data_IF_891547390434
#
_entry.id   IF_891547390434
#
_cell.length_a   1.000
_cell.length_b   1.000
_cell.length_c   1.000
_cell.angle_alpha   90.00
_cell.angle_beta   90.00
_cell.angle_gamma   90.00
#
_symmetry.space_group_name_H-M   'P 1'
#
loop_
_entity.id
_entity.type
_entity.pdbx_description
1 polymer ?
#
# COMPACT_ATOMS: atom_id res chain seq x y z
N UNK A 1 -14.06 -2.06 7.35
CA UNK A 1 -12.87 -1.06 7.89
C UNK A 1 -13.70 0.17 8.17
N UNK A 2 -12.86 0.85 9.28
CA UNK A 2 -13.83 1.83 10.37
C UNK A 2 -14.77 2.90 9.09
N UNK A 3 -14.13 3.08 8.08
CA UNK A 3 -15.21 4.16 6.95
C UNK A 3 -15.71 3.28 6.04
N UNK A 4 -16.07 2.15 6.65
CA UNK A 4 -17.19 1.52 5.78
C UNK A 4 -17.03 0.95 4.68
N UNK A 5 -15.22 0.73 3.89
CA UNK A 5 -15.11 0.27 3.01
C UNK A 5 -15.19 -1.37 3.13
N UNK A 6 -15.87 -2.62 2.04
CA UNK A 6 -15.76 -3.86 2.20
C UNK A 6 -14.21 -3.83 1.33
N UNK A 7 -13.49 -4.99 1.40
CA UNK A 7 -12.46 -5.51 1.00
C UNK A 7 -12.31 -6.95 1.08
N UNK A 8 -12.19 -7.65 0.03
CA UNK A 8 -12.24 -9.14 -0.62
C UNK A 8 -10.48 -9.40 -0.38
N UNK A 9 -10.27 -11.03 0.35
CA UNK A 9 -9.16 -11.48 0.26
C UNK A 9 -9.41 -12.84 -0.22
N UNK A 10 -7.92 -12.91 -1.44
CA UNK A 10 -8.29 -14.31 -2.09
C UNK A 10 -7.35 -15.54 -0.84
N UNK A 11 -6.83 -15.21 0.50
CA UNK A 11 -6.22 -16.55 1.29
C UNK A 11 -6.38 -15.12 2.78
N UNK A 12 -6.25 -15.76 3.88
CA UNK A 12 -6.37 -15.32 5.54
C UNK A 12 -4.87 -14.86 5.50
N UNK A 13 -3.89 -15.53 4.68
CA UNK A 13 -2.31 -14.48 4.60
C UNK A 13 -2.80 -13.30 4.08
N UNK A 14 -3.51 -12.81 2.87
CA UNK A 14 -3.56 -11.73 2.30
C UNK A 14 -4.01 -10.67 3.61
N UNK A 15 -5.47 -10.99 4.22
CA UNK A 15 -6.44 -10.15 5.20
C UNK A 15 -4.80 -9.76 6.34
N UNK A 16 -4.26 -10.90 6.60
CA UNK A 16 -2.78 -10.44 7.79
C UNK A 16 -2.38 -9.31 7.43
N UNK A 17 -1.73 -10.10 6.21
CA UNK A 17 -1.34 -8.43 5.63
C UNK A 17 -1.67 -7.19 5.81
N UNK A 18 -2.89 -7.30 4.85
CA UNK A 18 -3.84 -5.69 5.05
C UNK A 18 -4.29 -5.35 6.59
N UNK A 19 -4.30 -6.45 7.22
CA UNK A 19 -4.78 -5.93 8.59
C UNK A 19 -3.87 -4.96 9.34
N UNK A 20 -2.22 -5.70 8.96
CA UNK A 20 -1.29 -4.68 10.09
C UNK A 20 -1.18 -3.63 9.67
N UNK A 21 -1.90 -2.81 8.63
CA UNK A 21 -1.95 -1.92 7.98
C UNK A 21 -3.56 -0.89 8.47
N UNK A 22 -4.96 -1.76 8.26
CA UNK A 22 -5.96 -1.37 8.19
C UNK A 22 -7.26 -1.26 9.45
N UNK A 23 -6.74 -1.54 10.63
CA UNK A 23 -7.82 -1.87 11.28
C UNK A 23 -8.77 -3.03 11.15
N UNK A 24 -8.48 -3.90 10.45
CA UNK A 24 -9.86 -4.35 10.13
C UNK A 24 -10.50 -4.74 10.76
N UNK A 25 -11.95 -5.15 10.68
CA UNK A 25 -12.98 -5.82 11.75
C UNK A 25 -14.14 -6.49 10.58
N UNK A 26 -15.14 -6.74 11.21
CA UNK A 26 -16.37 -7.94 10.93
C UNK A 26 -15.88 -8.66 9.71
N UNK A 27 -14.82 -9.68 9.79
CA UNK A 27 -14.21 -10.15 9.14
C UNK A 27 -15.22 -11.26 8.61
N UNK A 28 -15.36 -11.78 7.30
CA UNK A 28 -16.18 -12.63 7.12
C UNK A 28 -15.59 -14.06 5.99
N UNK A 29 -15.72 -15.12 6.38
CA UNK A 29 -14.77 -16.15 6.02
C UNK A 29 -16.31 -16.91 4.82
N UNK A 30 -15.27 -17.26 4.07
CA UNK A 30 -16.12 -18.73 2.96
C UNK A 30 -15.76 -19.99 3.45
N UNK A 31 -16.97 -20.45 4.15
CA UNK A 31 -17.38 -22.00 4.88
C UNK A 31 -16.83 -22.99 2.83
N UNK A 32 -15.96 -23.89 3.25
CA UNK A 32 -15.04 -24.44 2.17
C UNK A 32 -16.34 -25.40 1.60
N UNK A 33 -17.39 -26.04 2.78
CA UNK A 33 -18.21 -27.10 2.02
C UNK A 33 -19.43 -26.23 1.34
N UNK A 34 -20.28 -25.40 1.91
CA UNK A 34 -21.54 -24.87 1.46
C UNK A 34 -21.47 -23.97 0.58
N UNK A 35 -20.21 -22.99 0.36
CA UNK A 35 -19.36 -21.77 -0.24
C UNK A 35 -20.35 -20.47 0.11
N UNK A 36 -20.66 -20.72 1.50
CA UNK A 36 -21.60 -19.36 2.10
C UNK A 36 -20.82 -18.27 2.95
N UNK A 37 -20.80 -16.94 3.02
CA UNK A 37 -20.01 -16.38 4.12
C UNK A 37 -20.80 -16.23 5.44
N UNK A 38 -19.48 -16.81 6.18
CA UNK A 38 -19.71 -16.79 8.11
C UNK A 38 -18.65 -15.73 8.61
N UNK A 39 -19.15 -15.57 9.72
CA UNK A 39 -18.37 -15.02 10.61
C UNK A 39 -16.95 -15.65 11.10
N UNK A 40 -16.11 -15.13 10.62
CA UNK A 40 -14.70 -15.59 10.68
C UNK A 40 -14.38 -16.21 12.19
N UNK A 41 -14.71 -15.14 13.01
CA UNK A 41 -14.50 -15.91 14.57
C UNK A 41 -15.19 -17.02 15.19
N UNK A 42 -16.24 -16.94 14.72
CA UNK A 42 -16.62 -18.10 14.70
C UNK A 42 -16.87 -19.51 14.16
N UNK A 43 -15.39 -19.48 12.93
CA UNK A 43 -15.29 -20.85 12.44
C UNK A 43 -13.86 -21.48 13.00
N UNK A 44 -13.76 -22.91 11.75
CA UNK A 44 -12.67 -23.38 12.32
C UNK A 44 -11.85 -23.47 11.15
N UNK A 45 -10.44 -23.81 11.37
CA UNK A 45 -9.47 -23.60 10.28
C UNK A 45 -9.32 -24.76 10.47
N UNK A 46 -8.85 -25.86 9.57
CA UNK A 46 -7.96 -27.12 8.99
C UNK A 46 -7.46 -26.31 8.14
N UNK A 47 -6.10 -26.41 8.98
CA UNK A 47 -3.97 -25.85 8.47
C UNK A 47 -3.42 -26.77 8.30
N UNK A 48 -2.64 -26.39 7.20
CA UNK A 48 -1.84 -27.96 6.73
C UNK A 48 -2.36 -28.87 5.60
N UNK A 49 -3.22 -28.89 5.55
CA UNK A 49 -4.25 -30.02 5.04
C UNK A 49 -3.37 -30.23 3.27
N UNK A 50 -3.49 -31.62 2.54
CA UNK A 50 -2.90 -31.71 1.31
C UNK A 50 -3.20 -30.65 0.35
N UNK A 51 -4.42 -29.70 0.36
CA UNK A 51 -4.38 -28.37 -0.37
C UNK A 51 -3.51 -27.66 -0.40
N UNK A 52 -2.56 -27.07 -1.58
CA UNK A 52 -1.99 -26.07 -1.82
C UNK A 52 -2.69 -24.58 -1.51
N UNK A 53 -1.90 -24.10 -0.11
CA UNK A 53 -2.35 -22.80 0.44
C UNK A 53 -2.06 -21.59 -0.91
N UNK A 54 -3.09 -20.69 -0.45
CA UNK A 54 -3.36 -19.57 -1.42
C UNK A 54 -2.14 -18.72 -0.84
N UNK A 55 -1.04 -17.86 -1.71
CA UNK A 55 -0.17 -17.16 -1.09
C UNK A 55 0.98 -17.37 -0.05
N UNK A 56 1.30 -19.01 0.60
CA UNK A 56 1.55 -19.54 1.46
C UNK A 56 1.91 -20.90 1.44
N UNK A 57 2.96 -20.74 2.29
CA UNK A 57 3.24 -22.52 2.35
C UNK A 57 2.01 -23.54 3.00
N UNK A 58 1.41 -23.21 4.21
CA UNK A 58 0.08 -24.00 4.79
C UNK A 58 -1.30 -23.18 4.11
N UNK A 59 -2.04 -24.75 3.82
CA UNK A 59 -3.43 -24.31 3.54
C UNK A 59 -3.94 -23.62 4.75
N UNK A 60 -4.93 -22.89 4.59
CA UNK A 60 -5.55 -22.53 5.91
C UNK A 60 -7.17 -22.42 5.39
N UNK A 61 -8.55 -23.63 5.32
CA UNK A 61 -9.86 -23.76 5.04
C UNK A 61 -9.95 -23.69 6.11
N UNK A 62 -11.57 -22.79 6.08
CA UNK A 62 -12.62 -22.72 7.34
C UNK A 62 -14.01 -23.45 6.70
N UNK A 63 -14.32 -23.76 8.21
CA UNK A 63 -15.47 -24.50 7.95
C UNK A 63 -16.26 -24.13 9.02
N UNK A 64 -17.26 -23.52 8.87
CA UNK A 64 -18.89 -23.23 9.80
C UNK A 64 -19.02 -24.74 10.95
N UNK A 65 -18.97 -25.61 10.14
CA UNK A 65 -19.53 -27.24 11.12
C UNK A 65 -17.85 -27.65 11.31
N UNK A 66 -17.48 -28.00 12.77
CA UNK A 66 -16.77 -28.83 13.35
C UNK A 66 -17.07 -30.17 12.40
N UNK A 67 -18.14 -31.02 12.65
CA UNK A 67 -18.01 -32.68 11.39
C UNK A 67 -17.67 -32.64 10.35
N UNK A 68 -17.76 -31.48 9.52
CA UNK A 68 -16.82 -31.24 8.24
C UNK A 68 -15.65 -30.61 8.66
N UNK A 69 -15.36 -29.94 9.30
CA UNK A 69 -13.85 -29.54 9.68
C UNK A 69 -13.32 -30.82 9.81
N UNK A 70 -13.58 -31.91 10.65
CA UNK A 70 -13.44 -33.81 11.15
C UNK A 70 -13.33 -34.07 9.83
N UNK A 71 -13.68 -34.18 9.16
CA UNK A 71 -13.98 -35.10 8.17
C UNK A 71 -13.01 -34.78 6.57
N UNK A 72 -12.69 -33.43 6.42
CA UNK A 72 -12.16 -32.88 5.56
C UNK A 72 -10.62 -33.12 6.49
N UNK A 73 -10.41 -33.09 7.65
CA UNK A 73 -9.00 -33.15 7.87
C UNK A 73 -8.57 -34.62 8.06
N UNK A 74 -9.70 -35.74 8.22
CA UNK A 74 -9.42 -36.89 8.20
C UNK A 74 -9.42 -37.63 6.52
N UNK A 75 -10.13 -36.34 5.58
CA UNK A 75 -9.55 -37.12 3.98
C UNK A 75 -8.06 -36.37 3.62
N UNK A 76 -7.82 -35.66 3.98
CA UNK A 76 -6.75 -34.49 3.21
C UNK A 76 -5.82 -34.34 4.62
N UNK A 77 -5.83 -34.39 5.91
CA UNK A 77 -5.30 -34.06 6.84
C UNK A 77 -5.10 -32.90 7.29
N UNK A 78 -4.24 -32.50 8.44
CA UNK A 78 -4.51 -30.76 8.85
C UNK A 78 -5.06 -30.81 10.00
N UNK A 79 -3.82 -29.91 10.88
CA UNK A 79 -4.65 -29.58 11.88
C UNK A 79 -5.83 -28.68 11.97
N UNK A 80 -7.34 -29.10 12.87
CA UNK A 80 -7.73 -28.11 13.27
C UNK A 80 -8.10 -27.16 14.20
N UNK A 81 -8.52 -25.61 13.89
CA UNK A 81 -7.32 -24.76 14.60
C UNK A 81 -8.91 -23.75 14.51
N UNK A 82 -8.98 -22.92 16.01
CA UNK A 82 -9.92 -21.50 15.70
C UNK A 82 -9.57 -20.69 14.41
N UNK A 83 -10.54 -19.91 14.32
CA UNK A 83 -9.77 -18.90 13.28
C UNK A 83 -8.20 -17.87 14.05
N UNK A 84 -8.76 -17.25 15.35
CA UNK A 84 -7.35 -16.80 15.48
C UNK A 84 -6.29 -17.43 15.67
N UNK A 85 -5.99 -18.57 16.15
CA UNK A 85 -4.86 -20.12 15.82
C UNK A 85 -4.58 -19.80 14.82
N UNK A 86 -5.37 -19.81 13.49
CA UNK A 86 -4.96 -20.15 12.26
C UNK A 86 -4.48 -18.35 11.75
N UNK A 87 -5.02 -17.44 12.61
CA UNK A 87 -4.52 -16.27 11.97
C UNK A 87 -3.42 -15.78 12.59
N UNK A 88 -3.08 -16.20 13.95
CA UNK A 88 -1.63 -16.52 14.43
C UNK A 88 -0.62 -17.15 13.43
N UNK A 89 -1.18 -18.32 13.11
CA UNK A 89 -0.07 -19.23 12.05
C UNK A 89 0.49 -18.60 10.99
N UNK A 90 -0.65 -18.23 10.24
CA UNK A 90 -0.63 -16.57 9.08
C UNK A 90 -0.03 -15.79 9.00
N UNK A 91 0.74 -15.08 10.48
CA UNK A 91 1.33 -14.17 11.11
C UNK A 91 2.63 -14.60 11.15
N UNK A 92 2.51 -15.64 11.98
CA UNK A 92 4.08 -16.00 11.96
C UNK A 92 4.98 -16.94 10.60
N UNK A 93 4.13 -17.40 10.17
CA UNK A 93 4.46 -17.54 8.31
C UNK A 93 5.17 -16.70 7.87
N UNK A 94 4.48 -15.25 8.08
CA UNK A 94 4.46 -14.24 6.63
C UNK A 94 6.13 -14.30 6.04
N UNK A 95 6.89 -14.25 7.13
CA UNK A 95 8.54 -13.71 6.36
C UNK A 95 8.37 -15.11 5.23
N UNK A 96 8.70 -16.63 5.65
CA UNK A 96 8.22 -17.52 5.16
C UNK A 96 7.26 -17.61 3.90
N UNK A 97 6.27 -17.23 4.11
CA UNK A 97 5.35 -17.08 2.84
C UNK A 97 5.61 -16.16 1.88
N UNK A 98 6.21 -14.80 2.21
CA UNK A 98 7.20 -13.64 1.15
C UNK A 98 8.31 -14.69 0.90
N UNK A 99 8.75 -15.34 1.31
CA UNK A 99 10.04 -15.80 0.68
C UNK A 99 9.94 -17.03 -0.22
N UNK A 100 8.69 -17.23 -0.07
CA UNK A 100 7.99 -18.52 -0.85
C UNK A 100 7.39 -18.22 -2.10
N UNK A 101 6.56 -16.79 -2.03
CA UNK A 101 5.64 -16.27 -3.46
C UNK A 101 6.75 -15.39 -3.96
N UNK A 102 7.96 -14.67 -3.39
CA UNK A 102 8.82 -13.89 -3.90
C UNK A 102 9.93 -15.07 -4.91
N UNK A 103 10.35 -16.28 -4.56
CA UNK A 103 10.90 -17.16 -5.05
C UNK A 103 10.26 -17.53 -6.14
N UNK A 104 8.75 -17.67 -6.40
CA UNK A 104 7.94 -18.22 -7.15
C UNK A 104 7.65 -17.23 -8.28
N UNK A 105 7.72 -15.80 -8.02
CA UNK A 105 7.59 -14.67 -8.43
C UNK A 105 9.00 -14.62 -9.53
N UNK A 106 9.74 -14.77 -8.81
CA UNK A 106 11.16 -14.52 -9.49
C UNK A 106 11.58 -15.52 -10.88
N UNK A 107 11.47 -17.00 -10.25
CA UNK A 107 11.28 -17.99 -11.32
C UNK A 107 10.67 -18.20 -12.28
N UNK A 108 9.36 -17.65 -12.80
CA UNK A 108 8.25 -18.55 -13.04
C UNK A 108 7.75 -16.57 -13.51
N UNK A 109 7.10 -15.87 -12.75
CA UNK A 109 5.73 -15.00 -12.82
C UNK A 109 6.30 -13.45 -13.23
N UNK A 110 7.55 -13.12 -12.77
CA UNK A 110 8.35 -11.83 -13.24
C UNK A 110 8.92 -12.17 -15.06
N UNK A 111 9.48 -13.30 -15.38
CA UNK A 111 10.12 -13.68 -16.33
C UNK A 111 9.02 -13.56 -17.87
N UNK A 112 8.08 -14.66 -17.59
CA UNK A 112 6.57 -14.30 -17.78
C UNK A 112 6.05 -12.66 -18.66
N UNK A 113 5.55 -12.23 -17.09
CA UNK A 113 5.74 -11.01 -17.43
C UNK A 113 6.32 -9.82 -18.32
N UNK A 114 7.64 -9.89 -18.33
CA UNK A 114 8.46 -9.10 -19.08
C UNK A 114 8.54 -10.00 -20.27
N UNK A 115 8.44 -11.15 -20.45
CA UNK A 115 8.32 -11.31 -22.16
C UNK A 115 6.97 -10.93 -22.65
N UNK A 116 6.08 -10.57 -22.12
CA UNK A 116 4.80 -10.45 -22.26
C UNK A 116 4.89 -8.98 -22.86
N UNK A 117 5.41 -7.90 -21.91
CA UNK A 117 5.81 -6.25 -21.78
C UNK A 117 6.67 -6.20 -23.04
N UNK A 118 7.49 -7.04 -23.38
CA UNK A 118 8.61 -6.37 -24.33
C UNK A 118 8.34 -7.39 -25.83
N UNK A 119 7.42 -8.10 -25.96
CA UNK A 119 7.52 -8.81 -27.34
C UNK A 119 5.75 -8.54 -27.69
N UNK A 120 4.39 -8.34 -26.53
CA UNK A 120 3.61 -8.29 -27.00
C UNK A 120 2.56 -6.77 -26.98
N UNK A 121 3.19 -6.12 -25.52
CA UNK A 121 2.64 -4.78 -25.70
C UNK A 121 3.35 -3.72 -26.10
N UNK A 122 2.53 -2.53 -26.59
CA UNK A 122 3.06 -1.60 -27.57
C UNK A 122 4.18 -1.23 -26.53
N UNK A 123 5.14 -0.98 -26.75
CA UNK A 123 6.64 -0.20 -26.13
C UNK A 123 5.90 1.53 -26.48
N UNK A 124 4.80 1.83 -25.16
CA UNK A 124 4.73 3.39 -25.10
C UNK A 124 4.94 3.23 -23.16
N UNK A 125 5.71 4.70 -23.15
CA UNK A 125 5.82 4.64 -21.38
C UNK A 125 4.74 4.62 -21.09
N UNK A 126 4.35 3.19 -20.05
CA UNK A 126 3.19 3.77 -18.77
C UNK A 126 4.05 4.30 -17.88
N UNK A 127 3.36 5.36 -17.59
CA UNK A 127 3.60 5.91 -16.25
C UNK A 127 3.39 5.07 -15.37
N UNK A 128 4.29 4.35 -14.97
CA UNK A 128 3.61 3.09 -13.55
C UNK A 128 3.35 3.48 -12.40
N UNK A 129 4.07 4.98 -12.53
CA UNK A 129 4.27 5.86 -11.25
C UNK A 129 2.39 6.72 -11.23
N UNK A 130 1.98 6.71 -11.85
CA UNK A 130 0.54 7.18 -11.46
C UNK A 130 -0.58 6.39 -11.08
N UNK A 131 -0.61 4.89 -11.01
CA UNK A 131 -1.26 4.35 -10.14
C UNK A 131 -0.78 4.41 -8.50
N UNK A 132 -2.55 4.80 -8.00
CA UNK A 132 -2.16 3.81 -6.31
C UNK A 132 -2.52 2.61 -6.12
N UNK A 133 -2.94 1.88 -6.88
CA UNK A 133 -3.44 0.56 -6.81
C UNK A 133 -3.17 -0.53 -8.07
N UNK A 134 -2.33 -1.57 -7.62
CA UNK A 134 -2.18 -2.60 -9.13
C UNK A 134 -3.39 -2.30 -9.70
N UNK A 135 -4.26 -2.51 -9.35
CA UNK A 135 -5.71 -2.65 -9.70
C UNK A 135 -6.20 -1.76 -10.96
N UNK A 136 -5.83 -0.61 -10.35
CA UNK A 136 -5.83 0.62 -11.54
C UNK A 136 -4.50 0.59 -12.82
N UNK A 137 -3.82 -0.03 -12.29
CA UNK A 137 -2.63 -0.05 -13.55
C UNK A 137 -3.35 -1.28 -14.58
N UNK A 138 -3.95 -2.65 -14.07
CA UNK A 138 -4.55 -3.20 -14.77
C UNK A 138 -5.68 -2.99 -15.85
N UNK A 139 -6.68 -2.03 -14.94
CA UNK A 139 -7.78 -0.79 -15.80
C UNK A 139 -7.07 -0.25 -16.90
N UNK A 140 -6.23 0.40 -16.51
CA UNK A 140 -5.82 1.26 -17.67
C UNK A 140 -4.89 0.52 -18.16
N UNK A 141 -4.16 -0.91 -18.34
CA UNK A 141 -3.88 -1.80 -19.85
C UNK A 141 -5.08 -2.09 -20.45
N UNK A 142 -6.08 -2.36 -19.73
CA UNK A 142 -7.23 -3.01 -20.96
C UNK A 142 -8.03 -1.73 -21.18
N UNK A 143 -8.25 -0.68 -20.79
CA UNK A 143 -9.20 0.15 -21.03
C UNK A 143 -8.22 1.31 -22.50
N UNK A 144 -7.00 1.29 -22.25
CA UNK A 144 -5.99 2.09 -22.98
C UNK A 144 -5.28 0.73 -24.56
N UNK A 145 -6.37 -0.37 -24.03
CA UNK A 145 -5.54 -1.68 -24.73
C UNK A 145 -4.41 -1.89 -25.43
N UNK A 146 -3.59 -1.56 -24.49
CA UNK A 146 -2.15 -1.21 -24.48
C UNK A 146 -1.41 -3.01 -24.94
N UNK A 147 -2.43 -3.75 -24.40
CA UNK A 147 -1.43 -5.70 -24.81
C UNK A 147 -2.18 -6.19 -25.39
N UNK A 148 -2.01 -7.10 -26.16
CA UNK A 148 -3.29 -7.92 -26.88
C UNK A 148 -4.19 -8.80 -25.20
N UNK A 149 -4.96 -9.30 -26.29
CA UNK A 149 -6.05 -9.91 -25.08
C UNK A 149 -5.10 -11.18 -24.35
N UNK A 150 -5.01 -11.28 -23.53
CA UNK A 150 -4.44 -12.17 -22.19
C UNK A 150 -5.07 -12.90 -21.90
N UNK A 151 -4.75 -14.05 -21.40
CA UNK A 151 -5.58 -15.36 -20.13
C UNK A 151 -5.50 -14.78 -18.55
N UNK A 152 -6.13 -14.99 -18.14
CA UNK A 152 -5.91 -14.21 -16.49
C UNK A 152 -4.50 -14.48 -15.93
N UNK A 153 -4.30 -15.74 -15.85
CA UNK A 153 -2.74 -15.71 -15.72
C UNK A 153 -1.47 -14.67 -15.80
N UNK A 154 -1.80 -14.78 -17.45
CA UNK A 154 -0.74 -13.88 -18.25
C UNK A 154 -0.91 -12.67 -17.99
N UNK A 155 -1.88 -11.99 -17.78
CA UNK A 155 -2.45 -10.88 -17.48
C UNK A 155 -1.91 -10.40 -15.95
N UNK A 156 -2.33 -11.51 -15.11
CA UNK A 156 -1.47 -11.05 -13.39
C UNK A 156 -0.28 -11.19 -13.42
N UNK A 157 0.26 -11.66 -14.66
CA UNK A 157 2.11 -11.91 -14.43
C UNK A 157 2.29 -10.39 -15.45
N UNK A 158 1.89 -10.09 -16.01
CA UNK A 158 2.10 -8.67 -16.83
C UNK A 158 1.94 -7.62 -15.56
N UNK A 159 0.88 -7.34 -15.54
CA UNK A 159 0.67 -6.73 -13.87
C UNK A 159 1.43 -6.64 -12.84
N UNK A 160 1.58 -7.50 -12.28
CA UNK A 160 3.13 -7.67 -11.03
C UNK A 160 4.14 -7.78 -11.75
N UNK A 161 4.82 -8.02 -13.01
CA UNK A 161 5.85 -7.78 -13.59
C UNK A 161 6.20 -5.52 -13.26
N UNK A 162 4.92 -5.62 -13.88
CA UNK A 162 4.71 -3.65 -13.97
C UNK A 162 4.87 -3.12 -12.95
N UNK A 163 3.84 -3.85 -12.24
CA UNK A 163 3.80 -2.89 -10.58
C UNK A 163 5.15 -3.58 -9.78
N UNK A 164 5.62 -4.76 -9.48
CA UNK A 164 6.95 -5.11 -8.44
C UNK A 164 8.35 -4.87 -9.13
N UNK A 165 8.44 -4.97 -10.27
CA UNK A 165 9.71 -4.96 -11.27
C UNK A 165 9.61 -3.29 -11.76
N UNK A 166 8.87 -3.32 -12.75
CA UNK A 166 9.23 -2.01 -14.17
C UNK A 166 9.31 -0.54 -13.04
N UNK A 167 8.13 -0.72 -11.46
CA UNK A 167 7.94 0.46 -11.77
C UNK A 167 9.02 0.93 -9.89
N UNK A 168 9.85 -0.38 -9.60
CA UNK A 168 10.99 -0.40 -8.62
C UNK A 168 12.00 0.64 -9.10
N UNK A 169 12.25 -0.05 -10.46
CA UNK A 169 13.42 0.28 -11.40
C UNK A 169 13.61 1.45 -11.96
N UNK A 170 12.14 2.46 -12.13
CA UNK A 170 11.89 3.55 -12.24
C UNK A 170 12.15 4.62 -10.86
N UNK A 171 11.61 4.02 -9.63
CA UNK A 171 12.20 4.94 -8.54
C UNK A 171 13.31 4.93 -8.44
N UNK A 172 13.91 3.75 -8.61
CA UNK A 172 15.33 3.62 -8.15
C UNK A 172 16.51 4.16 -8.48
N UNK A 173 16.03 4.68 -10.09
CA UNK A 173 16.99 5.29 -11.14
C UNK A 173 17.16 6.90 -10.42
N UNK A 174 15.84 7.03 -9.67
CA UNK A 174 15.68 8.76 -9.33
C UNK A 174 16.80 9.03 -8.57
N UNK A 175 18.05 9.61 -8.82
CA UNK A 175 18.57 10.38 -7.87
C UNK A 175 17.67 11.35 -6.83
N UNK A 176 18.02 11.50 -5.47
CA UNK A 176 18.07 12.24 -4.56
C UNK A 176 16.44 12.18 -4.31
N UNK A 177 16.02 10.80 -4.30
CA UNK A 177 14.04 10.97 -3.69
C UNK A 177 14.14 10.27 -2.22
N UNK A 178 13.24 10.68 -1.30
CA UNK A 178 12.80 10.26 -0.33
C UNK A 178 12.78 8.68 -0.44
N UNK A 179 13.50 8.25 0.45
CA UNK A 179 13.94 7.30 0.88
C UNK A 179 12.88 6.38 2.06
N UNK A 180 12.82 4.82 2.31
CA UNK A 180 11.73 4.96 3.34
C UNK A 180 11.88 3.20 3.37
N UNK A 181 12.26 2.72 4.11
CA UNK A 181 12.51 1.37 5.29
C UNK A 181 11.26 0.89 4.65
N UNK A 182 10.92 -0.70 4.64
CA UNK A 182 9.60 -1.79 4.76
C UNK A 182 9.18 -1.35 6.22
N UNK A 183 9.84 -1.24 6.98
CA UNK A 183 9.21 -1.28 8.30
C UNK A 183 8.35 -0.08 9.31
N UNK A 184 9.00 1.41 8.23
CA UNK A 184 8.51 2.63 8.18
C UNK A 184 6.72 2.78 8.20
N UNK A 185 6.60 3.59 8.96
CA UNK A 185 4.84 3.40 9.41
C UNK A 185 4.56 4.66 9.55
N UNK A 186 3.27 5.07 8.71
CA UNK A 186 2.95 6.80 8.44
C UNK A 186 2.48 6.80 10.55
N UNK A 187 2.88 7.85 11.40
CA UNK A 187 2.30 8.49 12.70
C UNK A 187 0.86 8.46 12.81
N UNK A 188 0.41 8.95 11.59
CA UNK A 188 -0.90 9.89 11.25
C UNK A 188 -1.94 8.09 11.12
N UNK A 189 -1.79 7.66 9.96
CA UNK A 189 -3.18 6.42 9.77
C UNK A 189 -2.37 4.99 9.49
N UNK A 190 -0.59 5.09 9.77
CA UNK A 190 -0.76 3.44 10.15
C UNK A 190 0.07 2.85 9.00
N UNK A 191 -0.28 3.27 7.44
CA UNK A 191 0.11 2.70 6.71
C UNK A 191 1.66 2.55 6.30
N UNK A 192 2.21 1.24 5.56
CA UNK A 192 3.36 1.56 5.57
C UNK A 192 3.56 2.13 4.48
N UNK A 193 4.77 3.17 4.55
CA UNK A 193 4.83 3.92 3.73
C UNK A 193 5.72 4.16 2.67
N UNK A 194 6.42 3.04 2.55
CA UNK A 194 7.07 2.04 1.44
C UNK A 194 6.43 1.65 0.23
N UNK A 195 5.46 1.81 0.40
CA UNK A 195 3.93 1.04 -0.85
C UNK A 195 4.03 2.49 -1.18
N UNK A 196 3.93 3.65 -0.91
CA UNK A 196 3.36 5.02 -1.55
C UNK A 196 4.49 6.27 -1.87
N UNK A 197 6.12 5.00 -2.09
CA UNK A 197 7.15 6.55 -2.21
C UNK A 197 7.06 7.51 -3.26
N UNK A 198 6.18 7.61 -4.21
CA UNK A 198 5.66 9.18 -4.54
C UNK A 198 5.35 10.52 -4.47
N UNK A 199 4.82 10.04 -2.68
CA UNK A 199 3.41 10.24 -1.72
C UNK A 199 4.36 10.38 -0.71
N UNK A 200 5.29 10.00 -0.18
CA UNK A 200 6.42 9.65 0.72
C UNK A 200 6.75 11.01 1.02
N UNK A 201 7.12 11.53 2.28
CA UNK A 201 7.35 12.52 3.36
C UNK A 201 8.00 12.85 4.24
N UNK A 202 8.68 13.26 4.72
CA UNK A 202 9.53 13.19 6.38
C UNK A 202 9.67 14.10 6.56
N UNK A 203 10.00 13.96 7.87
CA UNK A 203 10.30 15.09 8.95
C UNK A 203 11.41 14.23 9.91
N UNK A 204 12.75 15.03 9.98
CA UNK A 204 14.09 14.65 10.60
C UNK A 204 13.99 15.83 11.90
N UNK A 205 14.44 15.20 12.76
CA UNK A 205 14.60 16.10 14.14
C UNK A 205 16.12 15.01 14.66
N UNK A 206 16.32 16.30 15.78
CA UNK A 206 17.48 15.85 16.89
C UNK A 206 16.97 15.36 18.21
N UNK A 207 17.15 14.24 18.45
CA UNK A 207 16.58 14.04 19.83
C UNK A 207 18.36 13.15 20.27
N UNK A 208 18.52 13.17 21.45
CA UNK A 208 20.11 12.66 22.63
C UNK A 208 21.02 12.64 21.13
N UNK A 209 21.24 14.22 21.04
CA UNK A 209 22.65 14.25 19.82
C UNK A 209 22.49 13.07 19.23
N UNK A 210 21.25 12.58 18.19
CA UNK A 210 20.95 11.76 17.64
C UNK A 210 19.89 12.16 16.15
N UNK A 211 20.36 11.80 14.92
CA UNK A 211 19.44 12.86 13.73
C UNK A 211 18.13 11.41 13.68
N UNK A 212 17.23 11.59 14.07
CA UNK A 212 16.08 10.73 13.88
C UNK A 212 15.00 11.31 12.58
N UNK A 213 14.33 10.34 11.58
CA UNK A 213 13.13 10.66 10.78
C UNK A 213 12.03 9.78 11.50
N UNK A 214 10.54 10.55 10.96
CA UNK A 214 9.31 9.85 10.63
C UNK A 214 8.71 9.89 9.19
N UNK A 215 9.05 9.03 8.61
CA UNK A 215 8.00 8.87 7.15
C UNK A 215 6.60 8.95 7.68
N UNK A 216 5.97 9.46 6.14
CA UNK A 216 4.27 9.86 6.12
C UNK A 216 4.30 9.23 4.82
N UNK A 217 2.96 8.80 4.80
CA UNK A 217 2.21 8.32 2.89
C UNK A 217 1.87 9.40 2.61
N UNK A 218 2.11 10.89 2.85
CA UNK A 218 1.72 11.69 2.11
C UNK A 218 1.51 13.26 2.93
N UNK A 219 1.87 14.58 2.19
CA UNK A 219 1.75 15.85 2.81
C UNK A 219 1.18 16.07 3.75
N UNK A 220 -0.42 15.74 3.52
CA UNK A 220 -1.35 15.93 4.41
C UNK A 220 -1.40 15.69 5.78
N UNK A 221 -0.98 14.01 5.85
CA UNK A 221 -0.71 13.74 7.49
C UNK A 221 0.79 13.78 7.53
N UNK A 222 1.59 14.21 6.71
CA UNK A 222 3.04 15.12 7.65
C UNK A 222 2.67 16.36 8.05
N UNK A 223 1.41 16.87 7.80
CA UNK A 223 0.75 18.21 8.29
C UNK A 223 0.13 17.95 9.28
N UNK A 224 -0.65 17.06 9.47
CA UNK A 224 -1.48 17.13 10.52
C UNK A 224 -0.60 16.62 11.53
N UNK A 225 0.55 15.97 11.12
CA UNK A 225 1.43 15.73 12.53
C UNK A 225 2.01 16.77 12.91
N UNK A 226 2.68 17.59 11.76
CA UNK A 226 3.64 19.04 12.19
C UNK A 226 2.64 19.58 12.97
N UNK A 227 1.49 19.67 12.77
CA UNK A 227 0.98 21.11 13.85
C UNK A 227 0.26 20.46 15.10
N UNK A 228 0.40 18.87 14.76
CA UNK A 228 -0.09 18.29 16.75
C UNK A 228 -0.10 16.97 16.60
N UNK A 229 1.74 17.01 17.04
CA UNK A 229 2.34 15.71 16.88
C UNK A 229 1.36 14.44 18.45
N UNK A 230 1.30 15.44 19.27
CA UNK A 230 1.14 14.72 20.77
C UNK A 230 -0.50 14.44 20.55
N UNK A 231 -0.99 14.55 19.08
CA UNK A 231 -2.52 13.88 18.60
C UNK A 231 -2.32 12.13 18.25
N UNK A 232 -1.51 12.13 17.97
CA UNK A 232 -0.99 10.84 17.37
C UNK A 232 -0.12 9.63 17.80
N UNK A 233 0.35 10.32 19.18
CA UNK A 233 1.06 9.14 19.79
C UNK A 233 2.10 10.37 21.19
N UNK A 234 3.23 9.15 21.52
CA UNK A 234 3.75 10.16 22.19
C UNK A 234 4.90 10.82 22.17
N UNK A 235 4.29 11.91 20.90
CA UNK A 235 5.48 12.83 20.30
C UNK A 235 6.16 14.20 20.85
N UNK A 236 6.01 14.35 22.34
CA UNK A 236 6.29 15.90 23.02
C UNK A 236 7.59 15.96 22.71
N UNK A 237 8.76 15.19 22.15
CA UNK A 237 9.88 16.18 21.94
C UNK A 237 10.22 16.14 20.26
N UNK A 238 8.82 16.13 19.67
CA UNK A 238 8.98 16.44 18.39
C UNK A 238 8.30 17.93 18.56
N UNK A 239 9.08 18.96 17.95
CA UNK A 239 8.20 20.10 17.84
C UNK A 239 9.22 21.04 17.20
N UNK A 240 9.02 22.44 16.50
CA UNK A 240 9.62 23.12 15.61
C UNK A 240 10.99 23.50 15.87
N UNK A 241 11.43 23.38 16.72
CA UNK A 241 12.88 23.92 17.35
C UNK A 241 14.02 22.03 17.38
N UNK A 242 13.26 21.65 17.98
CA UNK A 242 13.97 19.87 17.37
C UNK A 242 14.11 19.60 15.43
N UNK A 243 12.83 20.21 15.15
CA UNK A 243 13.02 19.70 13.30
C UNK A 243 14.05 20.54 12.88
N UNK A 244 15.25 19.44 12.11
CA UNK A 244 16.08 19.77 11.63
C UNK A 244 15.96 19.90 10.08
N UNK A 245 14.87 19.25 9.40
CA UNK A 245 14.81 19.35 8.05
C UNK A 245 13.29 18.33 8.06
N UNK A 246 12.72 19.18 6.92
CA UNK A 246 11.50 18.38 6.06
C UNK A 246 11.59 18.17 5.05
N UNK A 247 11.42 17.07 4.04
CA UNK A 247 11.21 16.74 2.81
C UNK A 247 10.19 16.24 2.25
N UNK A 248 9.66 16.62 0.95
CA UNK A 248 8.52 15.91 0.24
C UNK A 248 8.84 15.68 -0.43
N UNK A 249 8.09 14.92 -1.66
CA UNK A 249 8.22 14.04 -3.03
C UNK A 249 7.44 15.29 -3.78
N UNK A 250 8.26 16.10 -5.00
CA UNK A 250 8.25 16.51 -6.25
C UNK A 250 7.34 15.84 -6.89
N UNK A 251 6.10 16.40 -7.32
CA UNK A 251 5.25 15.64 -8.06
C UNK A 251 5.37 14.91 -9.29
N UNK A 252 6.51 15.89 -10.04
CA UNK A 252 6.51 15.59 -11.48
C UNK A 252 7.95 14.73 -11.34
N UNK A 253 9.00 15.40 -10.86
CA UNK A 253 10.26 14.80 -10.79
C UNK A 253 10.55 13.33 -9.91
N UNK A 254 9.86 13.31 -9.03
CA UNK A 254 10.20 12.77 -7.96
C UNK A 254 11.16 12.89 -6.82
N UNK A 255 11.62 13.79 -7.15
CA UNK A 255 12.95 14.07 -6.36
C UNK A 255 12.24 14.56 -4.78
N UNK A 256 12.97 14.27 -3.81
CA UNK A 256 12.81 14.88 -2.21
C UNK A 256 13.49 16.64 -2.60
N UNK A 257 12.47 17.90 -2.20
CA UNK A 257 12.86 18.90 -2.06
C UNK A 257 12.42 19.54 -0.93
N UNK A 258 13.07 20.48 -0.53
CA UNK A 258 12.79 20.85 0.99
C UNK A 258 11.14 21.40 1.30
N UNK A 259 10.56 20.77 2.00
CA UNK A 259 8.91 21.33 2.31
C UNK A 259 8.83 22.87 2.23
N UNK A 260 9.58 23.48 3.08
CA UNK A 260 9.57 25.22 3.35
C UNK A 260 9.62 25.69 2.10
N UNK A 261 10.25 25.62 1.39
CA UNK A 261 10.68 26.08 0.12
C UNK A 261 9.39 25.67 -0.72
N UNK A 262 8.84 24.72 -1.07
CA UNK A 262 7.85 24.46 -2.17
C UNK A 262 6.54 24.74 -2.22
N UNK A 263 6.09 24.81 -3.44
CA UNK A 263 4.70 24.89 -3.56
C UNK A 263 3.79 23.79 -3.37
N UNK A 264 2.74 23.96 -3.20
CA UNK A 264 1.44 23.49 -2.52
C UNK A 264 0.11 23.25 -3.84
N UNK A 265 -0.33 22.43 -4.13
CA UNK A 265 -1.55 21.88 -4.51
C UNK A 265 -2.33 21.60 -4.03
N UNK A 266 -3.51 22.23 -3.52
CA UNK A 266 -4.98 21.58 -2.87
C UNK A 266 -6.28 21.68 -3.78
N UNK A 267 -6.80 20.70 -3.36
CA UNK A 267 -7.81 20.37 -4.16
C UNK A 267 -8.10 20.37 -5.43
N UNK A 268 -6.99 19.62 -6.24
CA UNK A 268 -7.26 19.05 -7.63
C UNK A 268 -7.74 17.26 -7.32
N UNK A 269 -8.50 17.01 -9.01
CA UNK A 269 -8.86 15.76 -9.16
C UNK A 269 -7.81 14.63 -8.96
N UNK A 270 -6.59 14.83 -8.13
CA UNK A 270 -5.41 13.56 -8.45
C UNK A 270 -5.24 13.46 -6.71
N UNK A 271 -5.80 11.93 -6.35
CA UNK A 271 -5.59 11.59 -5.15
C UNK A 271 -4.41 11.15 -4.84
N UNK A 272 -3.72 11.47 -3.48
CA UNK A 272 -3.20 10.68 -2.47
C UNK A 272 -2.97 9.25 -1.91
N UNK A 273 -2.69 8.93 -1.08
CA UNK A 273 -2.67 7.36 -1.13
C UNK A 273 -4.05 7.36 0.30
N UNK A 274 -4.25 8.88 0.81
CA UNK A 274 -5.12 8.69 2.02
C UNK A 274 -6.38 9.88 1.35
N UNK A 275 -6.29 9.94 0.13
CA UNK A 275 -7.25 11.01 -0.61
C UNK A 275 -7.18 12.59 -1.39
N UNK A 276 -7.86 13.14 -1.01
CA UNK A 276 -7.67 14.72 -1.33
C UNK A 276 -6.23 14.60 -0.64
N UNK A 277 -5.11 15.72 -1.08
CA UNK A 277 -3.89 15.58 -0.86
C UNK A 277 -3.09 16.83 -1.12
N UNK A 278 -2.45 17.56 -0.41
CA UNK A 278 -1.17 18.43 -0.54
C UNK A 278 0.19 18.30 -1.63
N UNK A 279 -0.14 18.58 -3.11
CA UNK A 279 0.71 17.94 -3.71
C UNK A 279 2.02 19.03 -4.05
N UNK A 280 3.26 18.64 -3.68
CA UNK A 280 4.54 19.30 -3.92
C UNK A 280 4.92 19.63 -5.08
N UNK A 281 5.45 20.36 -4.98
CA UNK A 281 6.45 21.16 -7.01
C UNK A 281 7.35 21.92 -6.11
N UNK A 282 8.54 21.57 -7.05
CA UNK A 282 9.91 22.95 -6.54
C UNK A 282 9.54 24.14 -7.23
N UNK A 283 8.78 24.52 -7.99
CA UNK A 283 8.24 25.77 -8.51
C UNK A 283 7.17 26.44 -8.81
N UNK A 284 6.94 27.66 -9.00
CA UNK A 284 5.48 27.80 -8.80
C UNK A 284 4.67 27.30 -10.01
N UNK A 285 5.54 27.02 -11.22
CA UNK A 285 5.36 27.05 -12.57
C UNK A 285 5.34 25.46 -12.81
N UNK A 286 5.39 24.58 -12.04
CA UNK A 286 4.98 23.17 -11.87
C UNK A 286 3.34 23.33 -11.16
N UNK A 287 3.57 24.04 -9.91
CA UNK A 287 2.34 23.98 -9.45
C UNK A 287 1.19 24.78 -10.21
N UNK A 288 1.78 25.58 -10.89
CA UNK A 288 0.21 25.95 -11.83
C UNK A 288 0.22 25.41 -13.39
N UNK A 289 1.05 24.41 -13.78
CA UNK A 289 0.79 23.77 -14.31
C UNK A 289 -0.09 22.17 -14.40
N UNK A 290 0.27 21.61 -13.34
CA UNK A 290 -0.38 21.06 -12.09
C UNK A 290 -1.70 21.09 -12.20
N UNK A 291 -2.25 22.43 -11.26
CA UNK A 291 -3.47 23.00 -10.84
C UNK A 291 -4.20 23.46 -12.03
N UNK A 292 -3.57 23.50 -13.59
CA UNK A 292 -4.60 23.67 -14.85
C UNK A 292 -5.20 22.14 -14.98
N UNK A 293 -3.74 21.43 -15.41
CA UNK A 293 -4.39 19.92 -15.75
C UNK A 293 -5.39 19.06 -14.88
N UNK A 294 -4.95 19.16 -13.30
CA UNK A 294 -6.12 18.68 -12.13
C UNK A 294 -6.73 19.32 -11.59
N UNK A 295 -7.61 20.28 -11.68
CA UNK A 295 -8.53 21.18 -11.55
C UNK A 295 -8.19 21.71 -10.60
N UNK A 296 -7.11 21.97 -9.56
CA UNK A 296 -6.57 22.17 -8.94
C UNK A 296 -7.31 23.69 -8.11
N UNK A 297 -7.75 23.74 -6.86
CA UNK A 297 -8.16 24.89 -6.38
C UNK A 297 -7.62 26.08 -5.66
N UNK A 298 -6.04 26.29 -5.39
CA UNK A 298 -5.40 26.51 -4.86
C UNK A 298 -3.79 26.27 -4.44
N UNK A 299 -3.00 27.17 -5.12
CA UNK A 299 -1.11 27.28 -5.20
C UNK A 299 -1.21 27.74 -3.66
N UNK A 300 -0.88 26.91 -2.49
CA UNK A 300 -0.06 27.81 -1.36
C UNK A 300 1.07 27.31 -1.03
N UNK A 301 2.20 28.38 -0.43
CA UNK A 301 2.95 27.85 0.43
C UNK A 301 3.05 27.02 1.54
N UNK A 302 4.24 26.73 2.13
CA UNK A 302 4.17 25.77 3.70
C UNK A 302 3.67 26.81 4.92
N UNK A 303 4.40 28.10 4.72
CA UNK A 303 3.89 29.03 6.00
C UNK A 303 2.60 29.63 5.94
N UNK A 304 1.41 29.01 4.84
CA UNK A 304 0.06 29.32 3.99
C UNK A 304 -0.53 28.25 4.87
N UNK A 305 -0.08 26.84 4.67
CA UNK A 305 -0.82 26.15 5.12
C UNK A 305 -1.46 25.87 6.35
N UNK A 306 -2.66 25.71 6.83
CA UNK A 306 -3.04 25.84 8.19
C UNK A 306 -3.97 24.46 8.67
N UNK A 307 -3.94 24.57 9.69
CA UNK A 307 -4.78 22.84 10.01
C UNK A 307 -6.21 22.68 9.80
N UNK A 308 -6.90 24.05 9.76
CA UNK A 308 -8.13 23.64 8.26
C UNK A 308 -8.44 23.56 7.54
N UNK A 309 -7.35 24.23 6.46
CA UNK A 309 -6.77 23.59 5.31
C UNK A 309 -6.77 22.00 5.18
N UNK A 310 -5.52 21.36 6.16
CA UNK A 310 -5.09 20.45 6.22
C UNK A 310 -6.62 19.23 6.34
N UNK A 311 -7.42 19.44 7.44
CA UNK A 311 -8.18 18.80 7.28
C UNK A 311 -9.53 18.63 7.43
N UNK A 312 -9.80 19.84 5.59
CA UNK A 312 -11.01 20.01 4.78
C UNK A 312 -10.53 18.54 3.55
N UNK A 313 -9.26 18.12 3.80
CA UNK A 313 -8.90 17.21 2.40
C UNK A 313 -9.01 15.84 3.23
N UNK A 314 -9.89 15.82 4.28
CA UNK A 314 -10.65 14.49 4.53
C UNK A 314 -11.85 14.04 4.16
N UNK A 315 -12.32 15.42 3.84
CA UNK A 315 -14.18 15.08 3.18
C UNK A 315 -14.19 15.26 1.69
#
# INVERSE_FOLDING_TARGET
MHNGTERHYCSLRCLVVDSQEYGIQDIRVRDYHNKTFIDANGSLYVVGSSLQGVHSKLSKVAFANPKDAQTFAGQKGGAIKSFEEARKIALDLLKSDNAYDDKIKTAKIYPMGKKIYTQKCKSFAIELNDFLEIDELKSHIETQKLCPRLNAQQFQALALYLWEQQRHNVLEAIEDRVVVGEDEKCPVCGMFTYKYPRWAAQIFFVHDNCEHHLSFDGVKDLMKFYFDPNKWGNYHRIHAKTITKILVTNYYTQKAIDAKSAFYVIGSDTYGPMGHELIPFGSFEEALGFKNDHRGAKIVRFDEITPTMVYALDK
#
